data_IF_356014479418
#
_entry.id   IF_356014479418
#
_cell.length_a   1.000
_cell.length_b   1.000
_cell.length_c   1.000
_cell.angle_alpha   90.00
_cell.angle_beta   90.00
_cell.angle_gamma   90.00
#
_symmetry.space_group_name_H-M   'P 1'
#
loop_
_entity.id
_entity.type
_entity.pdbx_description
1 polymer ?
#
# COMPACT_ATOMS: atom_id res chain seq x y z
N UNK A 1 -27.14 -28.12 7.20
CA UNK A 1 -26.52 -27.81 6.99
C UNK A 1 -25.72 -26.68 7.80
N UNK A 2 -24.23 -27.06 8.37
CA UNK A 2 -24.07 -25.74 9.12
C UNK A 2 -22.84 -24.87 8.34
N UNK A 3 -22.54 -23.89 8.09
CA UNK A 3 -21.67 -23.24 7.50
C UNK A 3 -20.52 -23.03 8.26
N UNK A 4 -19.17 -23.54 8.26
CA UNK A 4 -18.38 -23.16 8.63
C UNK A 4 -17.98 -21.78 8.31
N UNK A 5 -18.06 -20.86 8.85
CA UNK A 5 -17.08 -19.74 8.87
C UNK A 5 -15.83 -19.98 8.65
N UNK A 6 -15.28 -20.11 7.31
CA UNK A 6 -13.89 -20.18 7.43
C UNK A 6 -13.27 -18.85 8.26
N UNK A 7 -12.36 -18.99 9.43
CA UNK A 7 -11.89 -17.64 10.20
C UNK A 7 -10.32 -18.04 9.56
N UNK A 8 -10.09 -18.12 8.49
CA UNK A 8 -8.99 -18.01 7.88
C UNK A 8 -8.42 -16.75 8.16
N UNK A 9 -7.39 -16.61 8.99
CA UNK A 9 -6.43 -15.04 9.30
C UNK A 9 -6.29 -14.50 7.97
N UNK A 10 -6.82 -13.48 7.68
CA UNK A 10 -6.50 -12.70 6.30
C UNK A 10 -5.03 -12.33 6.22
N UNK A 11 -4.23 -13.44 6.14
CA UNK A 11 -3.18 -13.07 5.47
C UNK A 11 -2.61 -12.43 4.53
N UNK A 12 -3.07 -11.00 4.56
CA UNK A 12 -3.27 -9.68 3.42
C UNK A 12 -1.30 -10.30 3.47
N UNK A 13 -1.36 -10.86 1.76
CA UNK A 13 -0.18 -11.43 0.94
C UNK A 13 -0.33 -9.50 0.74
N UNK A 14 1.09 -9.31 1.06
CA UNK A 14 1.22 -7.77 0.58
C UNK A 14 3.36 -8.08 0.64
N UNK A 15 3.38 -7.27 -0.25
CA UNK A 15 5.10 -7.23 -0.28
C UNK A 15 5.28 -5.29 0.26
N UNK A 16 6.74 -5.46 1.23
CA UNK A 16 6.78 -4.03 1.58
C UNK A 16 7.74 -3.67 -0.23
N UNK A 17 7.24 -2.47 -0.39
CA UNK A 17 8.31 -1.69 -1.19
C UNK A 17 8.93 -0.76 -1.16
N UNK A 18 10.25 0.19 -0.63
CA UNK A 18 10.90 0.59 -0.46
C UNK A 18 11.85 1.30 -1.67
N UNK A 19 11.56 2.70 -1.34
CA UNK A 19 11.71 3.72 -2.71
C UNK A 19 12.11 4.74 -2.10
N UNK A 20 13.28 5.85 -2.43
CA UNK A 20 13.39 6.62 -2.35
C UNK A 20 13.16 8.03 -3.01
N UNK A 21 12.57 8.98 -2.28
CA UNK A 21 11.84 10.40 -2.74
C UNK A 21 12.74 11.65 -1.71
N UNK A 22 13.91 12.57 -2.98
CA UNK A 22 14.76 13.38 -2.07
C UNK A 22 15.38 13.51 -0.91
N UNK A 23 15.88 12.23 -1.23
CA UNK A 23 16.95 11.46 -0.59
C UNK A 23 16.81 10.75 0.66
N UNK A 24 15.50 10.71 0.84
CA UNK A 24 14.74 9.61 1.84
C UNK A 24 14.25 8.86 1.65
N UNK A 25 14.27 7.58 1.82
CA UNK A 25 13.73 6.17 2.02
C UNK A 25 12.65 6.94 2.49
N UNK A 26 11.56 5.78 1.74
CA UNK A 26 10.43 5.30 2.28
C UNK A 26 9.56 4.15 1.84
N UNK A 27 9.52 3.25 2.73
CA UNK A 27 8.99 1.90 2.98
C UNK A 27 7.30 2.21 2.74
N UNK A 28 6.97 1.31 1.72
CA UNK A 28 5.06 1.18 1.55
C UNK A 28 4.80 -0.12 1.20
N UNK A 29 3.42 -0.50 2.19
CA UNK A 29 3.10 -1.43 2.33
C UNK A 29 1.93 -1.67 1.52
N UNK A 30 2.29 -2.93 0.30
CA UNK A 30 1.37 -2.99 -0.55
C UNK A 30 0.36 -4.06 -0.40
N UNK A 31 -0.89 -4.46 -0.46
CA UNK A 31 -1.33 -5.61 -0.59
C UNK A 31 -2.39 -5.84 -1.39
N UNK A 32 -3.20 -7.05 -1.64
CA UNK A 32 -3.94 -7.04 -2.28
C UNK A 32 -5.14 -7.41 -1.70
N UNK A 33 -6.10 -6.33 -1.88
CA UNK A 33 -7.90 -6.51 -1.63
C UNK A 33 -9.04 -6.68 -2.97
N UNK A 34 -9.02 -7.89 -2.88
CA UNK A 34 -10.12 -8.71 -3.85
C UNK A 34 -9.39 -8.69 -5.26
N UNK A 35 -10.21 -7.86 -6.21
CA UNK A 35 -9.60 -7.84 -7.19
C UNK A 35 -8.47 -6.57 -7.55
N UNK A 36 -8.21 -5.68 -6.29
CA UNK A 36 -7.19 -4.22 -6.27
C UNK A 36 -6.49 -4.62 -5.65
N UNK A 37 -5.30 -3.54 -5.79
CA UNK A 37 -4.12 -3.73 -4.42
C UNK A 37 -4.68 -2.57 -3.83
N UNK A 38 -3.89 -2.17 -2.31
CA UNK A 38 -3.90 -1.13 -1.55
C UNK A 38 -2.49 -0.60 -1.44
N UNK A 39 -2.33 0.40 -0.80
CA UNK A 39 -0.86 0.08 0.03
C UNK A 39 -0.73 1.83 0.42
N UNK A 40 -0.38 1.66 1.83
CA UNK A 40 0.40 2.40 2.45
C UNK A 40 1.63 2.94 2.54
N UNK A 41 1.97 3.89 3.38
CA UNK A 41 3.39 4.46 3.42
C UNK A 41 3.42 3.86 5.19
N UNK A 42 4.64 3.15 5.28
CA UNK A 42 5.03 3.02 6.61
C UNK A 42 5.58 4.30 7.59
N UNK A 43 5.27 4.73 8.75
CA UNK A 43 5.61 5.82 9.27
C UNK A 43 4.74 7.47 8.27
N UNK A 44 4.22 7.16 7.82
CA UNK A 44 3.47 8.18 7.34
C UNK A 44 1.98 8.64 7.34
N UNK A 45 1.63 8.54 8.44
CA UNK A 45 -0.20 8.48 8.36
C UNK A 45 -0.94 9.48 7.99
N UNK A 46 -0.18 10.62 7.43
CA UNK A 46 -1.11 11.36 6.64
C UNK A 46 -0.79 11.33 5.05
N UNK A 47 0.09 9.86 5.23
CA UNK A 47 -0.47 9.56 3.44
C UNK A 47 -1.52 9.01 3.06
N UNK A 48 -2.58 9.45 2.59
CA UNK A 48 -4.09 8.44 2.17
C UNK A 48 -3.40 7.01 2.28
N UNK A 49 -4.26 6.20 2.14
CA UNK A 49 -4.27 4.80 1.83
C UNK A 49 -4.79 5.09 0.14
N UNK A 50 -3.70 4.92 -0.83
CA UNK A 50 -3.96 4.41 -2.47
C UNK A 50 -4.55 3.29 -3.22
N UNK A 51 -5.27 3.04 -3.84
CA UNK A 51 -5.51 2.25 -4.54
C UNK A 51 -5.54 2.04 -5.54
N UNK A 52 -5.16 0.77 -6.51
CA UNK A 52 -4.85 0.16 -8.08
C UNK A 52 -5.44 -1.02 -8.38
N UNK A 53 -5.38 -0.58 -9.63
CA UNK A 53 -5.49 -2.07 -10.29
C UNK A 53 -4.20 -3.18 -10.20
N UNK A 54 -2.94 -2.27 -9.96
CA UNK A 54 -2.01 -3.52 -9.68
C UNK A 54 -0.62 -3.02 -8.69
N UNK A 55 -0.35 -3.86 -7.87
CA UNK A 55 0.76 -3.34 -6.60
C UNK A 55 1.54 -2.11 -7.41
N UNK A 56 2.45 -2.14 -9.03
CA UNK A 56 3.00 -0.79 -9.49
C UNK A 56 1.89 0.92 -9.85
N UNK A 57 0.97 0.34 -9.93
CA UNK A 57 -0.09 1.61 -10.07
C UNK A 57 -0.65 2.32 -8.73
N UNK A 58 0.05 1.62 -7.34
CA UNK A 58 -0.51 1.61 -6.06
C UNK A 58 0.67 2.79 -5.62
N UNK A 59 1.88 1.73 -6.26
CA UNK A 59 3.39 2.57 -5.77
C UNK A 59 3.62 3.81 -6.24
N UNK A 60 3.17 3.83 -7.59
CA UNK A 60 3.21 5.13 -8.27
C UNK A 60 2.69 6.27 -7.91
N UNK A 61 1.38 5.89 -7.35
CA UNK A 61 0.23 7.23 -6.84
C UNK A 61 0.76 7.16 -5.82
N UNK A 62 1.79 6.71 -4.62
CA UNK A 62 2.38 6.85 -3.41
C UNK A 62 3.53 7.32 -3.42
N UNK A 63 4.46 7.28 -4.30
CA UNK A 63 5.37 8.18 -5.02
C UNK A 63 4.93 9.84 -5.35
N UNK A 64 3.81 9.64 -6.14
CA UNK A 64 3.51 10.95 -6.71
C UNK A 64 3.41 11.31 -5.44
N UNK A 65 1.96 11.14 -4.35
CA UNK A 65 1.84 11.51 -3.34
C UNK A 65 3.20 12.00 -2.20
N UNK A 66 3.62 11.45 -2.37
CA UNK A 66 4.88 12.07 -1.63
C UNK A 66 5.73 13.15 -1.85
N UNK A 67 5.93 12.72 -3.38
CA UNK A 67 6.81 13.79 -4.23
C UNK A 67 6.02 15.47 -4.11
N UNK A 68 4.50 15.45 -4.04
CA UNK A 68 3.74 16.42 -3.81
C UNK A 68 4.09 16.96 -1.99
N UNK A 69 3.84 16.24 -1.58
CA UNK A 69 3.87 16.05 -0.02
C UNK A 69 5.78 16.68 0.17
N UNK A 70 6.82 16.53 -0.13
CA UNK A 70 7.78 16.69 0.11
C UNK A 70 8.09 18.12 -0.99
N UNK A 71 7.54 18.59 -1.82
CA UNK A 71 8.06 19.63 -2.70
C UNK A 71 6.93 21.00 -1.94
N UNK A 72 6.74 21.14 -0.57
CA UNK A 72 5.69 21.73 -0.20
C UNK A 72 6.74 22.11 1.46
#
# INVERSE_FOLDING_TARGET
MTTRKNNRPVQRQGQIYRFSINGKEYAAFIWQFGKKFQGRVEGMPHVPLCTGLSAAAVRDSLQDWIAKDAAY
#
